data_IF_996410462512
#
_entry.id   IF_996410462512
#
_cell.length_a   1.000
_cell.length_b   1.000
_cell.length_c   1.000
_cell.angle_alpha   90.00
_cell.angle_beta   90.00
_cell.angle_gamma   90.00
#
_symmetry.space_group_name_H-M   'P 1'
#
loop_
_entity.id
_entity.type
_entity.pdbx_description
1 polymer ?
#
# COMPACT_ATOMS: atom_id res chain seq x y z
N UNK A 1 10.90 4.75 -17.60
CA UNK A 1 10.45 4.23 -16.00
C UNK A 1 9.93 2.83 -15.94
N UNK A 2 10.23 2.30 -15.73
CA UNK A 2 9.93 0.50 -15.30
C UNK A 2 8.51 0.85 -14.17
N UNK A 3 7.71 0.47 -14.78
CA UNK A 3 6.75 0.15 -14.21
C UNK A 3 6.38 -0.62 -13.15
N UNK A 4 5.52 -0.92 -11.79
CA UNK A 4 5.45 -1.58 -10.59
C UNK A 4 4.70 -2.43 -11.55
N UNK A 5 5.03 -4.17 -11.10
CA UNK A 5 4.24 -5.15 -11.72
C UNK A 5 3.48 -4.76 -9.78
N UNK A 6 1.95 -4.86 -10.44
CA UNK A 6 0.97 -4.66 -9.13
C UNK A 6 0.72 -6.74 -9.23
N UNK A 7 0.73 -7.25 -7.81
CA UNK A 7 -0.23 -8.67 -7.71
C UNK A 7 -1.54 -7.90 -7.97
N UNK A 8 -2.41 -8.99 -7.90
CA UNK A 8 -4.06 -9.17 -7.62
C UNK A 8 -4.21 -8.43 -5.81
N UNK A 9 -5.43 -8.03 -5.68
CA UNK A 9 -5.41 -7.44 -4.47
C UNK A 9 -5.55 -8.10 -2.98
N UNK A 10 -5.24 -8.33 -2.49
CA UNK A 10 -5.16 -9.16 -1.54
C UNK A 10 -6.13 -9.10 -0.89
N UNK A 11 -7.33 -7.88 -0.29
CA UNK A 11 -8.24 -7.37 0.14
C UNK A 11 -9.16 -6.59 -0.39
N UNK A 12 -10.13 -6.62 -0.79
CA UNK A 12 -11.16 -5.32 -1.32
C UNK A 12 -12.12 -4.86 -0.69
N UNK A 13 -12.42 -3.83 0.25
CA UNK A 13 -13.49 -2.52 1.04
C UNK A 13 -14.59 -2.15 -0.30
N UNK A 14 -16.16 -1.63 0.15
CA UNK A 14 -16.42 -1.04 -0.60
C UNK A 14 -17.06 0.25 -0.11
N UNK A 15 -17.29 1.53 -0.80
CA UNK A 15 -17.99 2.82 0.03
C UNK A 15 -18.56 3.03 -0.54
N UNK A 16 -19.99 3.18 -0.21
CA UNK A 16 -20.89 3.62 -1.04
C UNK A 16 -20.98 5.27 -0.47
N UNK A 17 -21.82 6.37 -1.62
CA UNK A 17 -21.49 7.36 -1.48
C UNK A 17 -22.50 8.13 -0.70
N UNK A 18 -21.99 9.33 0.55
CA UNK A 18 -22.82 9.48 1.46
C UNK A 18 -24.24 10.02 0.40
N UNK A 19 -25.32 9.66 1.07
CA UNK A 19 -26.36 10.01 0.52
C UNK A 19 -26.52 11.74 0.73
N UNK A 20 -25.96 12.76 -0.54
CA UNK A 20 -27.01 14.03 -0.93
C UNK A 20 -26.48 14.15 -1.88
N UNK A 21 -27.03 14.55 -2.98
CA UNK A 21 -26.73 15.17 -4.12
C UNK A 21 -25.23 15.82 -4.92
N UNK A 22 -24.37 14.99 -4.77
CA UNK A 22 -23.21 14.64 -5.73
C UNK A 22 -23.27 14.05 -7.11
N UNK A 23 -23.03 15.06 -8.35
CA UNK A 23 -22.48 14.50 -9.64
C UNK A 23 -21.73 14.61 -9.51
N UNK A 24 -20.86 13.59 -9.19
CA UNK A 24 -19.21 13.68 -9.47
C UNK A 24 -18.70 12.06 -8.59
N UNK A 25 -18.96 11.01 -8.92
CA UNK A 25 -19.34 9.47 -8.26
C UNK A 25 -19.88 9.03 -7.51
N UNK A 26 -20.38 8.04 -7.50
CA UNK A 26 -21.62 7.89 -6.48
C UNK A 26 -21.21 6.71 -5.68
N UNK A 27 -19.74 6.47 -5.26
CA UNK A 27 -19.14 5.12 -4.91
C UNK A 27 -17.87 5.11 -4.86
N UNK A 28 -17.07 4.66 -3.92
CA UNK A 28 -15.98 4.34 -3.67
C UNK A 28 -15.30 2.65 -3.55
N UNK A 29 -14.38 1.89 -4.75
CA UNK A 29 -14.10 0.66 -3.87
C UNK A 29 -12.83 0.99 -3.87
N UNK A 30 -12.42 0.22 -2.75
CA UNK A 30 -11.18 0.32 -2.31
C UNK A 30 -9.82 -0.89 -2.06
N UNK A 31 -9.41 -0.97 -2.34
CA UNK A 31 -8.01 -2.51 -2.54
C UNK A 31 -6.92 -1.91 -1.77
N UNK A 32 -6.07 -2.99 -1.16
CA UNK A 32 -4.97 -2.78 -0.96
C UNK A 32 -3.82 -4.18 -2.23
N UNK A 33 -2.94 -3.33 -2.92
CA UNK A 33 -2.31 -4.27 -3.42
C UNK A 33 -0.74 -4.10 -2.98
N UNK A 34 0.57 -5.16 -3.56
CA UNK A 34 1.97 -5.10 -2.99
C UNK A 34 2.20 -4.76 -4.93
N UNK A 35 2.82 -3.47 -4.91
CA UNK A 35 3.89 -3.65 -6.19
C UNK A 35 5.20 -3.80 -5.67
N UNK A 36 5.64 -4.60 -6.87
CA UNK A 36 6.65 -4.91 -6.98
C UNK A 36 7.89 -4.18 -8.30
N UNK A 37 9.20 -4.62 -8.26
CA UNK A 37 9.91 -3.93 -9.73
C UNK A 37 10.53 -5.39 -9.82
N UNK A 38 10.68 -5.58 -10.96
CA UNK A 38 11.57 -6.60 -11.69
C UNK A 38 13.06 -6.24 -11.67
N UNK A 39 13.54 -7.48 -10.82
CA UNK A 39 15.17 -7.08 -10.31
C UNK A 39 14.94 -6.97 -8.97
N UNK A 40 14.59 -6.37 -8.20
CA UNK A 40 14.86 -6.52 -6.55
C UNK A 40 14.36 -8.04 -6.20
N UNK A 41 14.81 -8.93 -6.31
CA UNK A 41 14.82 -10.28 -5.49
C UNK A 41 15.80 -11.02 -4.84
N UNK A 42 16.04 -11.99 -3.86
CA UNK A 42 17.12 -12.71 -3.70
C UNK A 42 16.35 -14.26 -3.01
N UNK A 43 17.13 -15.07 -3.65
CA UNK A 43 17.13 -16.89 -3.07
C UNK A 43 17.35 -17.23 -1.89
N UNK A 44 16.53 -17.14 -0.63
CA UNK A 44 17.09 -17.81 0.50
C UNK A 44 15.80 -19.54 0.39
N UNK A 45 17.13 -20.24 0.85
CA UNK A 45 16.71 -21.38 1.28
C UNK A 45 16.61 -22.44 3.18
N UNK A 46 15.51 -22.62 3.71
CA UNK A 46 15.33 -22.73 4.72
C UNK A 46 15.24 -22.43 5.55
N UNK A 47 14.05 -22.82 6.54
CA UNK A 47 13.56 -21.57 7.75
C UNK A 47 15.05 -21.89 8.91
N UNK A 48 15.05 -20.15 9.21
CA UNK A 48 16.61 -19.70 10.11
C UNK A 48 17.69 -19.58 8.98
N UNK A 49 17.39 -19.49 7.69
CA UNK A 49 18.79 -19.03 6.91
C UNK A 49 17.68 -17.08 6.30
N UNK A 50 18.80 -16.18 6.33
CA UNK A 50 18.45 -14.84 6.03
C UNK A 50 19.19 -14.49 4.96
N UNK A 51 18.68 -13.32 4.20
CA UNK A 51 19.33 -12.99 2.78
C UNK A 51 18.32 -11.66 2.76
N UNK A 52 19.68 -11.00 2.84
CA UNK A 52 19.65 -9.15 3.16
C UNK A 52 18.69 -8.91 1.09
N UNK A 53 17.23 -8.32 1.46
CA UNK A 53 16.94 -7.71 -0.17
C UNK A 53 17.52 -6.45 0.43
N UNK A 54 17.58 -5.68 -0.26
CA UNK A 54 18.08 -4.48 -0.69
C UNK A 54 18.21 -3.88 -1.74
N UNK A 55 17.86 -2.48 -2.12
CA UNK A 55 17.64 -1.99 -3.42
C UNK A 55 16.73 -1.27 -3.45
N UNK A 56 16.45 -0.11 -4.53
CA UNK A 56 15.76 1.11 -5.14
C UNK A 56 14.51 0.75 -5.77
N UNK A 57 12.89 0.92 -5.60
CA UNK A 57 12.07 0.72 -6.65
C UNK A 57 12.18 2.39 -7.04
N UNK A 58 11.78 2.61 -8.24
CA UNK A 58 10.91 3.50 -8.88
C UNK A 58 10.25 3.90 -9.27
N UNK A 59 8.75 4.34 -8.90
CA UNK A 59 7.30 4.86 -9.47
C UNK A 59 7.42 5.95 -9.98
N UNK A 60 6.15 6.12 -10.36
CA UNK A 60 4.69 7.41 -10.30
C UNK A 60 3.56 6.67 -10.19
N UNK A 61 3.59 7.78 -8.66
CA UNK A 61 2.22 7.83 -7.85
C UNK A 61 1.07 8.59 -7.47
N UNK A 62 0.10 8.62 -7.02
CA UNK A 62 -0.68 9.66 -5.88
C UNK A 62 0.14 9.40 -4.52
N UNK A 63 -0.13 10.84 -3.79
CA UNK A 63 0.44 10.85 -2.47
C UNK A 63 -0.55 10.83 -1.82
N UNK A 64 -0.75 9.58 -0.90
CA UNK A 64 -2.23 9.46 0.20
C UNK A 64 -1.84 11.23 1.11
N UNK A 65 -0.45 11.27 0.86
CA UNK A 65 0.41 12.51 2.27
C UNK A 65 -0.26 14.29 1.10
N UNK A 66 -0.55 13.60 0.16
CA UNK A 66 -1.32 15.12 -0.17
C UNK A 66 -2.78 15.77 -0.19
N UNK A 67 -3.21 14.13 0.56
CA UNK A 67 -4.61 14.96 0.94
C UNK A 67 -4.26 15.66 2.38
N UNK A 68 -5.21 17.06 2.50
CA UNK A 68 -5.45 17.17 4.24
C UNK A 68 -5.93 16.76 4.64
N UNK A 69 -7.76 16.11 4.13
CA UNK A 69 -8.46 15.31 4.64
C UNK A 69 -7.70 14.12 5.40
N UNK A 70 -6.79 13.55 4.96
CA UNK A 70 -6.35 12.14 5.57
C UNK A 70 -5.24 12.84 6.74
N UNK A 71 -4.60 14.08 6.68
CA UNK A 71 -3.92 14.61 7.50
C UNK A 71 -4.45 14.91 8.75
N UNK A 72 -5.65 15.22 8.32
CA UNK A 72 -6.77 15.66 9.82
C UNK A 72 -6.97 14.12 9.99
N UNK A 73 -7.60 13.39 9.41
CA UNK A 73 -8.03 12.38 10.14
C UNK A 73 -7.14 11.45 10.41
N UNK A 74 -5.58 11.27 10.16
CA UNK A 74 -4.48 11.38 11.26
C UNK A 74 -4.34 11.63 12.24
N UNK A 75 -4.82 13.14 12.71
CA UNK A 75 -4.42 13.94 13.63
C UNK A 75 -5.56 13.57 14.80
N UNK A 76 -6.86 13.45 14.68
CA UNK A 76 -8.21 13.16 15.03
C UNK A 76 -8.72 12.01 15.43
N UNK A 77 -8.11 10.98 14.78
CA UNK A 77 -8.94 9.68 14.48
C UNK A 77 -7.28 8.37 15.16
N UNK A 78 -5.88 8.91 15.67
CA UNK A 78 -5.13 8.54 15.88
C UNK A 78 -4.74 7.41 14.86
N UNK A 79 -4.74 7.97 13.54
CA UNK A 79 -4.49 6.83 12.21
C UNK A 79 -2.97 7.12 12.62
N UNK A 80 -2.24 5.60 12.36
CA UNK A 80 -1.02 5.63 12.16
C UNK A 80 -0.39 6.32 11.21
N UNK A 81 0.54 6.03 10.41
CA UNK A 81 1.48 6.71 9.01
C UNK A 81 1.34 5.48 8.02
N UNK A 82 1.21 6.23 7.01
CA UNK A 82 1.29 4.38 6.05
C UNK A 82 0.11 4.55 5.24
N UNK A 83 -0.10 3.47 4.14
CA UNK A 83 -1.41 3.28 3.29
C UNK A 83 -1.54 1.53 4.38
N UNK A 84 -0.73 0.78 5.03
CA UNK A 84 -1.37 0.04 6.02
C UNK A 84 -1.64 0.10 7.23
N UNK A 85 -1.87 1.45 7.90
CA UNK A 85 -2.27 1.76 9.27
C UNK A 85 -4.16 2.36 8.57
N UNK A 86 -4.04 3.28 7.43
CA UNK A 86 -4.94 3.63 6.85
C UNK A 86 -5.79 2.69 6.29
N UNK A 87 -5.64 1.54 5.86
CA UNK A 87 -6.02 0.51 5.60
C UNK A 87 -6.69 -0.21 6.53
N UNK A 88 -5.66 -0.53 7.62
CA UNK A 88 -6.21 -1.26 8.89
C UNK A 88 -7.39 -0.58 9.60
N UNK A 89 -7.64 0.75 9.64
CA UNK A 89 -8.66 1.49 10.23
C UNK A 89 -9.91 1.62 9.81
N UNK A 90 -9.83 1.81 7.73
CA UNK A 90 -10.31 1.46 7.49
C UNK A 90 -11.39 -0.04 7.57
N UNK A 91 -10.84 -1.06 7.24
CA UNK A 91 -11.06 -2.34 7.95
C UNK A 91 -11.94 -2.34 9.07
N UNK A 92 -12.06 -1.43 10.30
CA UNK A 92 -13.01 -1.48 10.88
C UNK A 92 -14.02 -0.88 10.62
N UNK A 93 -15.03 -2.02 10.23
CA UNK A 93 -16.44 -1.60 9.60
C UNK A 93 -16.94 -0.52 10.38
N UNK A 94 -17.25 -0.25 11.39
CA UNK A 94 -17.82 0.85 12.31
C UNK A 94 -16.86 2.36 11.83
N UNK A 95 -15.87 2.44 11.64
CA UNK A 95 -15.00 3.40 11.29
C UNK A 95 -15.42 4.25 9.88
N UNK A 96 -15.61 3.18 9.19
CA UNK A 96 -15.95 3.26 7.29
C UNK A 96 -17.17 3.93 7.44
N UNK A 97 -17.95 3.28 8.27
CA UNK A 97 -19.26 3.86 8.29
C UNK A 97 -19.93 4.76 8.96
N UNK A 98 -18.99 5.02 10.22
CA UNK A 98 -19.07 6.23 10.12
C UNK A 98 -18.30 7.76 9.95
N UNK A 99 -17.48 7.74 9.38
CA UNK A 99 -16.73 8.84 8.83
C UNK A 99 -16.64 8.54 7.46
N UNK A 100 -17.93 8.54 6.50
CA UNK A 100 -18.08 8.25 5.11
C UNK A 100 -17.56 9.59 4.61
N UNK A 101 -17.97 10.81 4.91
CA UNK A 101 -17.89 12.03 3.88
C UNK A 101 -16.71 12.39 4.35
N UNK A 102 -15.66 11.74 5.59
CA UNK A 102 -14.10 12.50 5.07
C UNK A 102 -13.38 11.47 4.55
N UNK A 103 -14.04 10.10 4.38
CA UNK A 103 -13.15 8.66 3.86
C UNK A 103 -13.43 9.10 2.38
N UNK A 104 -14.30 9.87 1.58
CA UNK A 104 -15.01 9.95 0.37
C UNK A 104 -13.85 11.35 0.04
N UNK A 105 -14.05 12.53 0.76
CA UNK A 105 -13.41 13.67 0.87
C UNK A 105 -11.76 13.14 0.31
N UNK A 106 -11.07 12.41 1.29
CA UNK A 106 -9.50 11.86 1.01
C UNK A 106 -10.07 11.10 -0.38
N UNK A 107 -10.83 10.25 -1.12
CA UNK A 107 -10.27 9.74 -2.40
C UNK A 107 -11.00 10.80 -3.20
N UNK A 108 -11.47 11.50 -2.95
CA UNK A 108 -11.65 12.40 -3.74
C UNK A 108 -10.33 13.93 -4.05
N UNK A 109 -9.94 14.24 -3.06
CA UNK A 109 -8.58 15.02 -2.89
C UNK A 109 -7.14 14.17 -3.82
N UNK A 110 -6.95 13.14 -3.32
CA UNK A 110 -6.16 12.06 -3.95
C UNK A 110 -6.12 11.43 -5.40
N UNK A 111 -7.50 11.58 -6.37
CA UNK A 111 -8.04 11.07 -7.23
C UNK A 111 -7.66 12.67 -7.77
N UNK A 112 -7.74 13.67 -7.84
CA UNK A 112 -7.57 14.86 -8.08
C UNK A 112 -6.40 15.59 -8.00
N UNK A 113 -5.18 14.83 -7.53
CA UNK A 113 -3.96 15.52 -7.07
C UNK A 113 -2.76 14.82 -8.42
N UNK A 114 -1.93 15.15 -8.77
CA UNK A 114 -0.87 14.66 -9.54
C UNK A 114 0.16 13.68 -9.37
N UNK A 115 -0.09 12.97 -9.91
CA UNK A 115 1.23 11.92 -9.78
C UNK A 115 2.46 12.30 -9.61
N UNK A 116 3.18 12.13 -8.73
CA UNK A 116 4.47 11.77 -8.37
C UNK A 116 5.51 11.26 -8.59
N UNK A 117 6.47 11.32 -8.88
CA UNK A 117 8.15 10.47 -8.93
C UNK A 117 8.44 9.91 -7.83
N UNK A 118 7.94 9.01 -6.98
CA UNK A 118 8.53 7.98 -6.19
C UNK A 118 9.69 7.51 -5.66
N UNK A 119 10.03 6.58 -4.73
CA UNK A 119 11.37 5.44 -4.20
C UNK A 119 11.05 5.03 -3.08
N UNK A 120 11.07 3.68 -3.42
CA UNK A 120 11.12 2.91 -2.24
C UNK A 120 12.24 2.36 -1.75
N UNK A 121 13.05 2.76 -0.74
CA UNK A 121 14.61 1.81 -0.75
C UNK A 121 14.16 0.75 0.44
N UNK A 122 14.14 -0.50 -0.13
CA UNK A 122 13.61 -1.99 0.58
C UNK A 122 15.26 -2.26 1.28
N UNK A 123 15.14 -1.99 2.33
CA UNK A 123 16.54 -3.26 3.18
C UNK A 123 15.99 -3.70 4.25
N UNK A 124 16.04 -4.81 4.37
CA UNK A 124 15.20 -5.77 5.42
C UNK A 124 16.14 -7.38 5.12
N UNK A 125 15.78 -7.76 5.92
CA UNK A 125 15.95 -9.54 5.60
C UNK A 125 15.18 -9.97 5.74
N UNK A 126 15.21 -10.84 4.67
CA UNK A 126 14.09 -12.02 4.83
C UNK A 126 14.33 -13.97 4.80
N UNK A 127 13.57 -14.53 5.37
CA UNK A 127 13.83 -15.91 5.65
C UNK A 127 13.36 -16.59 5.13
N UNK A 128 13.34 -17.60 4.75
CA UNK A 128 12.33 -19.16 3.94
C UNK A 128 11.04 -19.69 5.26
N UNK A 129 9.99 -19.68 4.86
CA UNK A 129 9.00 -20.49 5.93
C UNK A 129 9.43 -21.68 6.32
N UNK A 130 9.70 -22.51 5.33
CA UNK A 130 10.27 -23.99 6.11
C UNK A 130 11.51 -24.38 5.71
N UNK A 131 11.93 -25.31 6.16
CA UNK A 131 13.02 -26.36 6.72
C UNK A 131 13.33 -26.68 5.24
N UNK A 132 14.69 -26.55 4.26
CA UNK A 132 15.19 -26.90 3.30
C UNK A 132 14.21 -26.89 2.06
N UNK A 133 13.39 -26.34 1.90
CA UNK A 133 13.01 -25.23 0.46
C UNK A 133 13.32 -23.73 0.22
N UNK A 134 13.66 -23.57 -0.70
CA UNK A 134 14.00 -22.47 -1.68
C UNK A 134 12.75 -21.58 -1.46
N UNK A 135 12.94 -20.55 -1.60
CA UNK A 135 11.87 -19.69 -2.04
C UNK A 135 12.44 -18.54 -1.83
N UNK A 136 12.08 -17.79 -3.15
CA UNK A 136 12.34 -16.56 -3.90
C UNK A 136 11.76 -15.55 -3.86
N UNK A 137 12.33 -14.61 -2.79
CA UNK A 137 12.05 -13.58 -2.33
C UNK A 137 11.85 -12.25 -3.03
N UNK A 138 10.87 -11.70 -2.93
CA UNK A 138 10.71 -9.88 -4.13
C UNK A 138 10.63 -9.08 -2.78
N UNK A 139 10.98 -7.89 -3.08
CA UNK A 139 11.13 -7.16 -2.26
C UNK A 139 9.54 -6.23 -2.50
N UNK A 140 8.43 -6.09 -1.43
CA UNK A 140 6.88 -4.69 -2.04
C UNK A 140 7.24 -4.02 -1.44
N UNK A 141 6.11 -2.87 -2.13
CA UNK A 141 5.45 -1.88 -1.17
C UNK A 141 4.28 -2.34 -1.15
N UNK A 142 3.42 -1.53 0.17
CA UNK A 142 1.98 -1.40 0.10
C UNK A 142 1.25 -0.35 -1.00
N UNK A 143 0.58 -0.31 -1.66
CA UNK A 143 -0.12 0.56 -2.53
C UNK A 143 -1.79 0.30 -2.27
N UNK A 144 -2.70 1.42 -1.99
CA UNK A 144 -3.73 1.82 -1.45
C UNK A 144 -4.32 1.69 -3.25
N UNK A 145 -5.03 1.47 -3.92
CA UNK A 145 -5.99 1.49 -5.30
C UNK A 145 -7.43 1.84 -4.87
N UNK A 146 -7.88 3.28 -5.36
CA UNK A 146 -9.19 3.11 -5.31
C UNK A 146 -9.75 3.06 -6.71
N UNK A 147 -10.87 2.90 -6.96
CA UNK A 147 -12.05 2.78 -8.02
C UNK A 147 -13.41 3.75 -7.34
N UNK A 148 -13.31 4.41 -8.88
CA UNK A 148 -14.62 5.77 -8.69
C UNK A 148 -15.83 4.56 -9.37
N UNK A 149 -16.87 4.84 -9.30
CA UNK A 149 -18.13 4.58 -10.14
C UNK A 149 -18.30 4.41 -11.38
N UNK A 150 -17.48 5.26 -12.13
CA UNK A 150 -16.91 4.98 -13.56
C UNK A 150 -15.70 3.97 -14.04
N UNK A 151 -15.49 3.11 -12.86
CA UNK A 151 -14.37 2.28 -13.39
C UNK A 151 -13.03 3.15 -13.38
N UNK A 152 -12.64 3.92 -13.21
CA UNK A 152 -11.03 4.64 -12.89
C UNK A 152 -10.69 4.36 -11.75
N UNK A 153 -9.46 3.98 -11.89
CA UNK A 153 -8.11 3.96 -10.75
C UNK A 153 -7.22 4.62 -10.69
N UNK A 154 -7.02 4.40 -9.07
CA UNK A 154 -5.86 5.38 -8.56
C UNK A 154 -4.91 4.94 -7.97
N UNK A 155 -3.66 4.76 -8.22
CA UNK A 155 -3.05 3.85 -7.03
C UNK A 155 -2.17 4.97 -5.96
N UNK A 156 -2.37 5.07 -4.83
CA UNK A 156 -1.72 5.54 -3.88
C UNK A 156 -0.72 5.16 -3.05
N UNK A 157 -0.01 5.86 -2.33
CA UNK A 157 0.88 5.19 -1.47
C UNK A 157 1.76 6.43 -0.58
N UNK A 158 1.91 6.26 0.84
CA UNK A 158 2.30 7.37 1.57
C UNK A 158 3.86 6.92 1.98
N UNK A 159 4.53 7.92 2.52
CA UNK A 159 5.83 8.02 2.87
C UNK A 159 5.84 7.69 4.59
N UNK A 160 4.47 7.88 5.35
CA UNK A 160 4.02 8.08 6.59
C UNK A 160 4.60 7.17 7.42
N UNK A 161 4.65 5.41 6.83
CA UNK A 161 5.38 4.26 8.01
C UNK A 161 5.70 3.62 6.72
N UNK A 162 7.15 3.37 6.38
CA UNK A 162 7.62 2.67 5.40
C UNK A 162 8.18 1.19 5.80
N UNK A 163 8.04 1.12 7.54
CA UNK A 163 8.67 -0.23 7.76
C UNK A 163 7.26 -1.27 8.03
N UNK A 164 6.08 -0.44 8.11
CA UNK A 164 4.85 -1.30 7.89
C UNK A 164 4.50 -1.48 6.51
N UNK A 165 4.80 -0.31 5.51
CA UNK A 165 4.18 -0.39 4.01
C UNK A 165 5.30 -0.87 3.09
N UNK A 166 6.54 -1.72 3.35
CA UNK A 166 7.23 -2.66 2.88
C UNK A 166 7.45 -3.89 3.40
N UNK A 167 8.05 -5.00 2.72
CA UNK A 167 8.27 -6.21 2.78
C UNK A 167 8.84 -7.07 1.41
N UNK A 168 8.65 -8.41 1.79
CA UNK A 168 8.95 -9.23 0.99
C UNK A 168 7.97 -10.65 1.06
N UNK A 169 7.84 -10.67 -0.05
CA UNK A 169 6.84 -11.92 -0.49
C UNK A 169 7.34 -13.11 -1.14
N UNK A 170 6.97 -14.02 -2.02
CA UNK A 170 7.03 -15.12 -2.97
C UNK A 170 6.68 -15.21 -3.93
N UNK A 171 6.98 -16.04 -4.87
CA UNK A 171 6.29 -16.08 -6.12
C UNK A 171 5.02 -15.92 -6.38
N UNK A 172 4.43 -16.57 -5.27
CA UNK A 172 2.70 -16.44 -5.61
C UNK A 172 2.32 -15.09 -4.67
N UNK A 173 3.12 -14.31 -4.20
CA UNK A 173 2.43 -13.41 -3.42
C UNK A 173 2.20 -13.57 -1.95
N UNK A 174 2.85 -14.41 -1.66
CA UNK A 174 2.66 -14.62 0.32
C UNK A 174 3.95 -13.70 0.60
N UNK A 175 3.04 -13.04 1.86
CA UNK A 175 4.42 -12.41 2.62
C UNK A 175 5.23 -13.89 3.37
N UNK A 176 6.57 -13.08 3.32
CA UNK A 176 7.56 -13.65 3.53
C UNK A 176 7.68 -13.43 5.22
N UNK A 177 8.82 -14.05 6.33
CA UNK A 177 9.08 -13.53 7.74
C UNK A 177 9.92 -12.67 7.02
N UNK A 178 10.33 -11.15 7.47
CA UNK A 178 11.11 -10.01 7.92
C UNK A 178 11.58 -9.97 8.95
N UNK A 179 12.53 -9.10 9.07
CA UNK A 179 13.28 -8.67 10.51
C UNK A 179 14.20 -7.46 9.97
N UNK A 180 14.49 -6.50 10.50
CA UNK A 180 15.32 -5.50 10.65
C UNK A 180 14.83 -4.35 9.37
N UNK A 181 13.70 -4.60 9.43
CA UNK A 181 13.20 -3.66 8.52
C UNK A 181 13.56 -2.02 8.13
N UNK A 182 14.57 -1.47 7.54
CA UNK A 182 15.22 -0.55 7.62
C UNK A 182 14.27 0.25 6.15
N UNK A 183 13.51 -0.03 5.48
CA UNK A 183 12.89 0.51 4.25
C UNK A 183 12.81 1.95 4.47
N UNK A 184 12.81 2.75 3.44
CA UNK A 184 12.15 4.24 3.09
C UNK A 184 11.54 4.43 1.87
N UNK A 185 10.67 5.51 2.13
CA UNK A 185 10.19 5.75 1.35
C UNK A 185 9.91 6.72 0.74
N UNK A 186 10.39 8.00 -0.44
CA UNK A 186 9.53 8.88 -0.73
C UNK A 186 8.90 9.35 -2.04
N UNK A 187 8.47 10.51 -1.32
CA UNK A 187 7.32 10.74 -2.59
C UNK A 187 7.54 12.40 -2.78
#
# INVERSE_FOLDING_TARGET
>A
MTSLNFIAPHNQIAFAAPERNSTGVSSWKVSTKRGTQSGLGVSVSGAGAWAKLDGTMKFKIRSLDNSKTYDMMKKEYHIGGGVSAFWSWLGISANAETHKEEIHEVFKEVSNSQEVDGAANVSLYVSGQYPNVQVDASGYVLIMQIEDSSGNTYNMMSAGDPASDTGAQDQNGNALPSKDNNSTITL
#
